data_IF_386126487835
#
_entry.id   IF_386126487835
#
_cell.length_a   1.000
_cell.length_b   1.000
_cell.length_c   1.000
_cell.angle_alpha   90.00
_cell.angle_beta   90.00
_cell.angle_gamma   90.00
#
_symmetry.space_group_name_H-M   'P 1'
#
loop_
_entity.id
_entity.type
_entity.pdbx_description
1 polymer ?
#
# COMPACT_ATOMS: atom_id res chain seq x y z
N UNK A 1 17.73 -28.69 -26.57
CA UNK A 1 16.45 -27.64 -27.03
C UNK A 1 15.68 -27.45 -25.91
N UNK A 2 14.97 -26.14 -25.87
CA UNK A 2 14.01 -25.99 -24.55
C UNK A 2 12.88 -26.03 -25.89
N UNK A 3 11.72 -26.21 -25.06
CA UNK A 3 10.51 -26.48 -25.68
C UNK A 3 10.17 -24.37 -26.04
N UNK A 4 10.37 -24.13 -26.88
CA UNK A 4 9.66 -22.93 -27.43
C UNK A 4 8.43 -22.88 -26.67
N UNK A 5 8.23 -21.87 -25.25
CA UNK A 5 6.78 -21.94 -24.74
C UNK A 5 6.26 -20.54 -24.89
N UNK A 6 4.61 -20.80 -25.81
CA UNK A 6 3.98 -20.09 -26.17
C UNK A 6 3.72 -18.66 -24.79
N UNK A 7 4.24 -17.59 -25.33
CA UNK A 7 4.04 -16.46 -24.77
C UNK A 7 2.90 -16.21 -24.71
N UNK A 8 2.62 -15.44 -23.61
CA UNK A 8 0.88 -14.67 -23.73
C UNK A 8 0.75 -13.87 -24.30
N UNK A 9 1.77 -12.71 -25.05
CA UNK A 9 1.90 -12.06 -26.15
C UNK A 9 1.08 -12.69 -27.59
N UNK A 10 1.97 -13.70 -27.63
CA UNK A 10 1.59 -14.68 -29.13
C UNK A 10 0.73 -15.07 -28.55
N UNK A 11 -0.20 -15.46 -27.56
CA UNK A 11 -1.53 -16.08 -27.23
C UNK A 11 -3.11 -15.24 -27.70
N UNK A 12 -2.26 -14.00 -27.17
CA UNK A 12 -3.73 -12.99 -27.50
C UNK A 12 -3.63 -12.47 -29.18
N UNK A 13 -2.37 -12.11 -29.37
CA UNK A 13 -2.03 -12.14 -30.73
C UNK A 13 -2.92 -13.05 -31.60
N UNK A 14 -2.80 -14.17 -31.53
CA UNK A 14 -3.45 -15.09 -31.70
C UNK A 14 -4.95 -15.18 -31.69
N UNK A 15 -5.21 -15.22 -30.49
CA UNK A 15 -6.89 -14.99 -30.43
C UNK A 15 -7.45 -13.49 -31.33
N UNK A 16 -6.57 -12.43 -31.02
CA UNK A 16 -7.34 -11.13 -32.22
C UNK A 16 -7.19 -11.37 -33.26
N UNK A 17 -6.43 -12.72 -33.95
CA UNK A 17 -6.38 -12.75 -35.38
C UNK A 17 -5.33 -11.80 -35.96
N UNK A 18 -4.23 -10.95 -35.33
CA UNK A 18 -2.79 -10.51 -35.04
C UNK A 18 -1.91 -11.09 -35.79
N UNK A 19 -1.55 -12.68 -36.37
CA UNK A 19 -0.45 -13.15 -36.50
C UNK A 19 -0.66 -13.80 -38.48
N UNK A 20 0.55 -13.66 -38.48
CA UNK A 20 0.61 -14.16 -40.11
C UNK A 20 0.67 -15.46 -40.27
N UNK A 21 0.18 -16.28 -41.15
CA UNK A 21 -0.43 -17.23 -41.33
C UNK A 21 0.39 -18.39 -40.78
N UNK A 22 1.72 -18.34 -41.03
CA UNK A 22 3.39 -19.23 -40.48
C UNK A 22 3.24 -19.28 -39.12
N UNK A 23 3.06 -18.13 -38.40
CA UNK A 23 2.43 -17.97 -37.05
C UNK A 23 1.08 -18.65 -36.46
N UNK A 24 0.38 -17.96 -37.19
CA UNK A 24 -1.03 -19.22 -36.78
C UNK A 24 -0.78 -20.37 -36.60
N UNK A 25 -0.28 -20.87 -38.09
CA UNK A 25 -0.57 -22.39 -37.89
C UNK A 25 0.22 -23.10 -36.44
N UNK A 26 1.66 -22.43 -36.16
CA UNK A 26 2.14 -22.67 -35.13
C UNK A 26 1.95 -22.72 -33.83
N UNK A 27 1.07 -21.68 -33.22
CA UNK A 27 0.54 -21.50 -32.81
C UNK A 27 -0.80 -22.53 -32.60
N UNK A 28 -1.70 -22.53 -33.63
CA UNK A 28 -2.47 -23.84 -33.86
C UNK A 28 -1.87 -24.97 -32.92
N UNK A 29 -1.16 -25.83 -34.06
CA UNK A 29 -0.41 -26.45 -33.46
C UNK A 29 -0.42 -26.89 -32.05
N UNK A 30 0.45 -26.32 -31.17
CA UNK A 30 0.88 -25.84 -30.04
C UNK A 30 -0.16 -26.37 -28.69
N UNK A 31 -1.30 -25.30 -29.33
CA UNK A 31 -2.84 -25.28 -28.84
C UNK A 31 -3.66 -27.00 -28.98
N UNK A 32 -3.59 -27.56 -29.84
CA UNK A 32 -3.53 -28.75 -29.90
C UNK A 32 -2.89 -29.63 -28.97
N UNK A 33 -1.51 -29.18 -28.65
CA UNK A 33 -0.66 -30.84 -28.09
C UNK A 33 -1.07 -29.81 -26.42
N UNK A 34 -1.68 -28.67 -26.17
CA UNK A 34 -1.57 -28.18 -25.29
C UNK A 34 -2.62 -28.31 -24.59
N UNK A 35 -3.86 -29.06 -23.53
CA UNK A 35 -5.38 -28.60 -23.71
C UNK A 35 -5.24 -27.30 -22.41
N UNK A 36 -4.01 -27.08 -21.56
CA UNK A 36 -4.51 -25.93 -20.79
C UNK A 36 -4.19 -24.92 -21.70
N UNK A 37 -3.46 -24.38 -22.37
CA UNK A 37 -3.02 -23.62 -23.62
C UNK A 37 -4.66 -23.39 -24.22
N UNK A 38 -5.01 -24.34 -24.90
CA UNK A 38 -6.23 -24.12 -25.36
C UNK A 38 -7.53 -23.21 -24.96
N UNK A 39 -7.57 -23.96 -23.68
CA UNK A 39 -8.50 -23.72 -22.44
C UNK A 39 -8.17 -22.22 -22.16
N UNK A 40 -7.25 -21.89 -22.10
CA UNK A 40 -7.29 -20.23 -21.92
C UNK A 40 -7.32 -19.31 -23.38
N UNK A 41 -6.89 -20.05 -24.38
CA UNK A 41 -7.21 -19.38 -25.64
C UNK A 41 -8.72 -19.36 -25.81
N UNK A 42 -9.36 -19.94 -25.52
CA UNK A 42 -10.88 -20.25 -25.02
C UNK A 42 -11.46 -19.18 -24.70
N UNK A 43 -11.38 -19.00 -23.89
CA UNK A 43 -11.45 -18.06 -22.21
C UNK A 43 -10.95 -17.00 -22.85
N UNK A 44 -10.55 -16.30 -23.48
CA UNK A 44 -9.90 -15.45 -24.31
C UNK A 44 -10.70 -15.16 -24.99
N UNK A 45 -10.99 -16.04 -26.22
CA UNK A 45 -12.00 -16.10 -27.34
C UNK A 45 -13.92 -15.38 -26.56
N UNK A 46 -13.84 -16.13 -25.79
CA UNK A 46 -15.10 -16.03 -24.84
C UNK A 46 -15.47 -14.52 -24.76
N UNK A 47 -14.24 -13.87 -24.01
CA UNK A 47 -14.40 -13.16 -23.21
C UNK A 47 -14.48 -11.77 -24.34
N UNK A 48 -13.58 -11.71 -25.34
CA UNK A 48 -13.91 -11.28 -26.32
C UNK A 48 -15.33 -10.65 -27.09
N UNK A 49 -15.64 -11.80 -27.39
CA UNK A 49 -17.02 -12.43 -27.97
C UNK A 49 -18.27 -11.39 -27.18
N UNK A 50 -17.97 -11.78 -25.50
CA UNK A 50 -18.87 -10.86 -24.67
C UNK A 50 -18.92 -9.11 -24.63
N UNK A 51 -17.32 -8.62 -24.70
CA UNK A 51 -17.33 -7.63 -25.05
C UNK A 51 -17.79 -7.23 -26.57
N UNK A 52 -17.84 -7.96 -27.31
CA UNK A 52 -18.37 -7.20 -28.54
C UNK A 52 -19.83 -7.11 -28.57
N UNK A 53 -20.77 -8.30 -27.52
CA UNK A 53 -21.57 -8.62 -27.35
C UNK A 53 -22.26 -7.31 -26.86
N UNK A 54 -21.32 -6.27 -25.75
CA UNK A 54 -21.69 -5.58 -24.54
C UNK A 54 -21.72 -3.91 -25.45
N UNK A 55 -20.35 -4.28 -26.09
CA UNK A 55 -20.53 -2.63 -26.87
C UNK A 55 -20.36 -2.52 -28.42
N UNK A 56 -20.76 -3.53 -29.16
CA UNK A 56 -20.58 -3.62 -30.88
C UNK A 56 -21.96 -2.43 -30.86
N UNK A 57 -23.31 -2.26 -30.16
CA UNK A 57 -24.42 -1.66 -30.48
C UNK A 57 -23.61 -0.28 -30.06
N UNK A 58 -22.89 0.68 -29.67
CA UNK A 58 -21.98 1.54 -29.31
C UNK A 58 -21.50 2.58 -30.43
N UNK A 59 -21.24 1.01 -31.22
CA UNK A 59 -19.91 1.56 -32.25
C UNK A 59 -21.14 2.01 -33.36
N UNK A 60 -22.20 1.70 -33.43
CA UNK A 60 -23.15 2.40 -34.58
C UNK A 60 -23.95 3.47 -34.11
N UNK A 61 -23.52 3.87 -32.93
CA UNK A 61 -24.10 5.14 -32.89
C UNK A 61 -23.70 6.09 -33.23
N UNK A 62 -24.76 7.30 -33.63
CA UNK A 62 -24.52 8.20 -34.44
C UNK A 62 -23.62 9.38 -34.07
N UNK A 63 -22.59 9.62 -34.09
CA UNK A 63 -21.39 10.43 -33.81
C UNK A 63 -22.51 11.95 -33.69
N UNK A 64 -21.84 12.41 -32.47
CA UNK A 64 -22.65 13.42 -32.16
C UNK A 64 -22.44 14.95 -33.69
N UNK A 65 -22.93 15.66 -33.75
CA UNK A 65 -22.81 16.65 -34.83
C UNK A 65 -21.71 17.43 -34.29
N UNK A 66 -21.54 18.15 -33.20
CA UNK A 66 -20.29 18.89 -32.88
C UNK A 66 -19.13 18.22 -32.53
N UNK A 67 -18.77 16.78 -32.74
CA UNK A 67 -17.76 15.82 -32.80
C UNK A 67 -17.49 16.11 -34.57
N UNK A 68 -18.69 15.93 -35.28
CA UNK A 68 -17.87 15.28 -36.87
C UNK A 68 -17.85 16.84 -37.40
N UNK A 69 -18.50 18.04 -36.65
CA UNK A 69 -18.22 19.80 -37.36
C UNK A 69 -16.68 19.94 -36.41
N UNK A 70 -16.03 19.39 -35.42
CA UNK A 70 -14.73 19.53 -34.95
C UNK A 70 -13.66 19.00 -35.88
N UNK A 71 -13.94 17.82 -36.28
CA UNK A 71 -13.23 16.52 -37.43
C UNK A 71 -13.41 17.36 -38.67
N UNK A 72 -14.23 17.87 -39.24
CA UNK A 72 -14.09 18.06 -40.39
C UNK A 72 -13.71 20.04 -40.59
N UNK A 73 -12.99 20.13 -39.66
CA UNK A 73 -12.32 21.68 -39.46
C UNK A 73 -13.29 22.97 -39.59
N UNK A 74 -14.30 22.62 -39.46
CA UNK A 74 -14.98 23.96 -39.79
C UNK A 74 -15.16 24.98 -38.24
N UNK A 75 -13.93 25.42 -38.14
CA UNK A 75 -13.68 26.10 -36.93
C UNK A 75 -14.39 28.12 -37.08
N UNK A 76 -14.96 28.58 -36.61
CA UNK A 76 -15.37 29.72 -36.88
C UNK A 76 -13.85 30.85 -37.07
N UNK A 77 -13.64 31.25 -37.42
CA UNK A 77 -12.09 32.39 -37.56
C UNK A 77 -12.45 33.29 -36.77
N UNK A 78 -12.44 33.39 -35.64
CA UNK A 78 -12.03 34.58 -34.74
C UNK A 78 -10.51 34.70 -34.42
N UNK A 79 -9.55 35.15 -35.21
CA UNK A 79 -8.59 35.81 -34.84
C UNK A 79 -8.69 37.00 -34.14
N UNK A 80 -8.39 36.67 -32.64
CA UNK A 80 -7.77 38.38 -31.91
C UNK A 80 -8.26 37.38 -30.51
N UNK A 81 -6.99 36.95 -29.19
CA UNK A 81 -7.36 36.86 -28.12
C UNK A 81 -7.07 35.26 -27.73
N UNK A 82 -7.79 34.53 -28.59
CA UNK A 82 -7.96 33.29 -28.18
C UNK A 82 -6.81 32.16 -27.50
N UNK A 83 -5.17 33.02 -28.73
CA UNK A 83 -3.59 32.30 -27.58
C UNK A 83 -3.85 32.83 -26.37
N UNK A 84 -4.27 33.65 -25.58
CA UNK A 84 -3.72 34.22 -24.33
C UNK A 84 -5.28 33.26 -23.88
N UNK A 85 -6.32 32.64 -23.70
CA UNK A 85 -6.82 32.05 -23.55
C UNK A 85 -6.51 29.90 -23.06
N UNK A 86 -6.08 29.77 -24.50
CA UNK A 86 -5.25 28.52 -24.80
C UNK A 86 -4.00 28.45 -23.61
N UNK A 87 -2.77 29.45 -23.67
CA UNK A 87 -1.99 29.65 -22.85
C UNK A 87 -2.01 29.60 -21.33
N UNK A 88 -3.10 30.12 -20.89
CA UNK A 88 -3.71 30.02 -19.58
C UNK A 88 -4.58 28.65 -19.12
N UNK A 89 -5.10 28.43 -20.46
CA UNK A 89 -5.24 26.86 -20.09
C UNK A 89 -4.31 25.60 -20.18
N UNK A 90 -3.64 26.09 -20.61
CA UNK A 90 -1.75 24.84 -20.84
C UNK A 90 -1.37 25.26 -19.43
N UNK A 91 -1.53 26.27 -19.10
CA UNK A 91 -0.76 27.06 -17.71
C UNK A 91 -1.29 26.16 -16.34
N UNK A 92 -2.54 26.35 -16.62
CA UNK A 92 -3.62 25.65 -15.91
C UNK A 92 -3.59 23.73 -15.42
N UNK A 93 -3.17 23.90 -16.81
CA UNK A 93 -3.21 21.93 -17.00
C UNK A 93 -1.51 21.39 -16.07
N UNK A 94 -0.88 22.27 -16.69
CA UNK A 94 0.70 21.98 -16.03
C UNK A 94 0.57 22.38 -14.62
N UNK A 95 0.83 23.68 -14.30
CA UNK A 95 -0.05 23.92 -12.64
C UNK A 95 -0.60 22.00 -11.62
N UNK A 96 -1.54 22.65 -12.24
CA UNK A 96 -2.52 21.39 -12.44
C UNK A 96 -2.10 20.02 -12.12
N UNK A 97 -1.24 19.46 -12.93
CA UNK A 97 -0.72 18.23 -13.41
C UNK A 97 1.09 18.03 -12.39
N UNK A 98 1.38 19.05 -12.49
CA UNK A 98 2.80 19.01 -10.82
C UNK A 98 1.90 19.19 -9.72
N UNK A 99 0.78 19.89 -9.74
CA UNK A 99 0.25 20.12 -8.03
C UNK A 99 -0.39 18.75 -8.13
N UNK A 100 -0.94 18.21 -8.85
CA UNK A 100 -1.29 16.71 -8.86
C UNK A 100 -1.05 15.27 -8.69
N UNK A 101 0.61 15.70 -9.74
CA UNK A 101 1.72 14.37 -9.33
C UNK A 101 2.44 14.73 -8.09
N UNK A 102 2.79 15.70 -7.31
CA UNK A 102 3.61 15.85 -6.43
C UNK A 102 2.27 15.44 -5.09
N UNK A 103 0.55 15.58 -5.27
CA UNK A 103 -0.25 15.10 -4.38
C UNK A 103 -0.20 13.99 -4.11
N UNK A 104 -0.21 13.15 -5.53
CA UNK A 104 -0.30 11.61 -5.51
C UNK A 104 0.92 11.19 -4.92
N UNK A 105 2.19 11.84 -5.05
CA UNK A 105 3.57 11.29 -4.24
C UNK A 105 3.10 11.20 -2.80
N UNK A 106 2.47 11.90 -2.66
CA UNK A 106 2.37 12.35 -1.11
C UNK A 106 1.17 11.10 -0.09
N UNK A 107 0.13 11.00 -1.06
CA UNK A 107 -1.19 10.04 -1.03
C UNK A 107 -0.51 8.69 -1.03
N UNK A 108 0.03 8.66 -2.12
CA UNK A 108 0.87 6.93 -2.31
C UNK A 108 1.06 6.59 -0.87
N UNK A 109 2.40 7.51 -0.74
CA UNK A 109 3.28 7.11 0.39
C UNK A 109 2.35 6.91 1.61
N UNK A 110 2.27 7.67 1.98
CA UNK A 110 0.75 7.36 2.99
C UNK A 110 -0.05 6.57 2.89
N UNK A 111 -0.60 5.82 1.87
CA UNK A 111 -0.93 4.76 1.65
C UNK A 111 -0.04 3.46 1.90
N UNK A 112 1.02 3.59 1.25
CA UNK A 112 1.90 2.34 0.79
C UNK A 112 2.11 2.16 2.66
N UNK A 113 2.59 3.49 3.25
CA UNK A 113 3.12 3.11 4.98
C UNK A 113 1.76 2.66 5.62
N UNK A 114 0.68 3.40 5.40
CA UNK A 114 -0.50 2.47 6.28
C UNK A 114 -0.41 1.13 6.17
N UNK A 115 -0.37 0.89 4.90
CA UNK A 115 -0.18 -1.13 4.90
C UNK A 115 0.97 -1.96 5.35
N UNK A 116 2.08 -1.21 5.26
CA UNK A 116 3.18 -2.03 5.62
C UNK A 116 3.56 -1.47 7.14
N UNK A 117 3.19 -0.14 8.24
CA UNK A 117 3.33 -0.67 9.43
C UNK A 117 2.46 -1.49 10.57
N UNK A 118 1.24 -2.33 10.07
CA UNK A 118 0.43 -2.97 11.06
C UNK A 118 1.64 -4.27 10.71
N UNK A 119 1.91 -4.82 9.64
CA UNK A 119 2.64 -5.95 8.76
C UNK A 119 3.92 -5.87 9.60
N UNK A 120 4.69 -4.75 10.01
CA UNK A 120 5.89 -4.76 10.24
C UNK A 120 6.10 -5.07 11.98
N UNK A 121 5.22 -4.76 12.90
CA UNK A 121 4.85 -4.42 13.79
C UNK A 121 4.73 -5.82 14.31
N UNK A 122 3.83 -6.80 13.44
CA UNK A 122 2.78 -8.17 13.38
C UNK A 122 4.29 -8.89 13.41
N UNK A 123 4.93 -8.68 12.66
CA UNK A 123 6.31 -9.25 12.49
C UNK A 123 7.55 -9.17 13.67
N UNK A 124 7.39 -8.31 14.12
CA UNK A 124 8.29 -7.91 15.30
C UNK A 124 7.73 -8.66 16.41
N UNK A 125 6.35 -8.35 16.72
CA UNK A 125 5.60 -8.64 18.07
C UNK A 125 6.11 -10.78 17.64
N UNK A 126 5.66 -11.59 16.76
CA UNK A 126 6.22 -12.93 16.47
C UNK A 126 7.06 -13.03 16.63
N UNK A 127 8.10 -12.93 15.68
CA UNK A 127 9.42 -12.51 16.38
C UNK A 127 10.22 -12.74 17.85
N UNK A 128 9.66 -11.61 18.64
CA UNK A 128 10.51 -11.13 19.56
C UNK A 128 9.57 -11.67 20.71
N UNK A 129 8.31 -11.66 20.82
CA UNK A 129 7.45 -12.51 21.99
C UNK A 129 7.78 -13.65 22.57
N UNK A 130 8.13 -14.61 21.83
CA UNK A 130 8.52 -15.89 22.32
C UNK A 130 9.93 -15.97 23.17
N UNK A 131 11.11 -14.49 22.31
CA UNK A 131 12.34 -14.79 22.94
C UNK A 131 12.52 -14.81 24.49
N UNK A 132 13.40 -16.17 25.27
CA UNK A 132 13.21 -15.73 26.38
C UNK A 132 14.21 -15.19 27.41
N UNK A 133 15.49 -15.48 26.34
CA UNK A 133 17.02 -15.08 26.96
C UNK A 133 17.24 -13.24 27.12
N UNK A 134 16.65 -13.13 25.44
CA UNK A 134 16.95 -11.37 25.26
C UNK A 134 15.93 -10.63 24.44
N UNK A 135 14.48 -11.04 25.35
CA UNK A 135 13.33 -9.95 24.80
C UNK A 135 13.42 -8.72 24.37
N UNK A 136 14.43 -8.20 25.09
CA UNK A 136 14.78 -6.53 24.61
C UNK A 136 16.49 -6.22 24.76
N UNK A 137 17.01 -5.39 23.87
CA UNK A 137 18.46 -5.13 23.76
C UNK A 137 18.77 -4.16 24.72
N UNK A 138 17.60 -3.23 25.68
CA UNK A 138 18.23 -2.59 26.50
C UNK A 138 17.08 -2.75 27.62
N UNK A 139 17.04 -3.15 29.01
CA UNK A 139 15.96 -3.09 29.96
C UNK A 139 15.77 -2.27 30.18
N UNK A 140 14.86 -1.92 31.28
CA UNK A 140 14.24 -1.03 31.96
C UNK A 140 14.94 -0.49 33.06
N UNK A 141 15.98 -1.14 33.33
CA UNK A 141 16.73 -0.33 34.44
C UNK A 141 17.82 0.19 33.50
N UNK A 142 17.90 0.60 32.37
CA UNK A 142 18.18 1.68 31.21
C UNK A 142 17.58 2.11 30.64
N UNK A 143 16.25 3.01 31.45
CA UNK A 143 15.11 3.28 30.86
C UNK A 143 15.82 4.57 30.10
N UNK A 144 16.54 5.53 30.37
CA UNK A 144 16.96 6.89 29.97
C UNK A 144 17.70 6.70 28.97
N UNK A 145 18.76 6.03 29.11
CA UNK A 145 19.35 5.51 28.08
C UNK A 145 18.84 4.80 26.54
N UNK A 146 17.59 3.84 27.29
CA UNK A 146 16.71 3.20 26.15
C UNK A 146 16.32 4.80 25.50
N UNK A 147 15.62 5.30 25.77
CA UNK A 147 14.61 6.63 25.61
C UNK A 147 15.70 7.64 24.39
N UNK A 148 17.14 7.83 24.93
CA UNK A 148 17.58 8.25 24.36
C UNK A 148 18.37 8.03 22.68
N UNK A 149 18.96 6.81 23.21
CA UNK A 149 19.50 6.00 22.07
C UNK A 149 18.46 6.13 20.95
N UNK A 150 16.98 5.42 21.40
CA UNK A 150 16.09 5.34 20.38
C UNK A 150 15.41 6.22 19.17
N UNK A 151 15.31 7.89 20.42
CA UNK A 151 15.44 9.14 19.60
C UNK A 151 16.34 9.19 18.87
N UNK A 152 17.49 8.82 19.10
CA UNK A 152 18.81 8.99 18.23
C UNK A 152 18.67 8.43 16.82
N UNK A 153 18.76 7.27 17.10
CA UNK A 153 18.19 6.39 16.24
C UNK A 153 17.25 6.38 15.03
N UNK A 154 16.19 6.81 15.68
CA UNK A 154 14.93 7.08 14.68
C UNK A 154 14.68 8.22 14.06
N UNK A 155 15.50 9.40 14.57
CA UNK A 155 15.32 11.09 14.90
C UNK A 155 14.05 11.91 15.09
N UNK A 156 12.97 10.90 15.93
CA UNK A 156 11.93 11.17 16.72
C UNK A 156 12.05 10.71 18.22
N UNK A 157 10.98 11.38 18.56
CA UNK A 157 11.26 11.27 20.29
C UNK A 157 10.76 10.02 20.37
N UNK A 158 10.84 9.08 21.37
CA UNK A 158 10.27 7.66 21.60
C UNK A 158 10.13 8.04 23.37
N UNK A 159 8.97 8.36 23.42
CA UNK A 159 8.18 8.31 24.96
C UNK A 159 8.35 6.50 25.58
N UNK A 160 8.55 6.32 26.33
CA UNK A 160 7.77 4.70 27.28
C UNK A 160 6.48 5.26 28.20
N UNK A 161 5.46 4.95 27.80
CA UNK A 161 4.19 4.88 27.75
C UNK A 161 4.26 4.14 29.20
N UNK A 162 3.34 4.71 30.39
CA UNK A 162 3.04 3.87 31.46
C UNK A 162 1.65 3.24 31.34
N UNK A 163 2.12 1.89 31.18
CA UNK A 163 0.95 0.60 31.13
C UNK A 163 0.61 0.04 32.42
N UNK A 164 1.11 0.75 33.81
CA UNK A 164 0.43 -0.36 34.57
C UNK A 164 -0.74 0.11 35.39
N UNK A 165 -1.40 0.87 35.06
CA UNK A 165 -2.95 1.15 34.93
C UNK A 165 -3.94 -0.07 34.30
N UNK A 166 -2.82 -0.79 33.34
CA UNK A 166 -3.77 -1.87 32.25
C UNK A 166 -3.05 -2.94 32.54
N UNK A 167 -2.17 -2.73 33.77
CA UNK A 167 -1.41 -4.61 34.09
C UNK A 167 -0.50 -4.88 33.40
N UNK A 168 0.49 -3.97 32.56
CA UNK A 168 1.36 -4.17 31.93
C UNK A 168 2.70 -3.11 32.21
N UNK A 169 3.99 -4.13 32.47
CA UNK A 169 4.90 -3.21 32.56
C UNK A 169 5.64 -3.39 31.50
N UNK A 170 6.83 -1.93 31.83
CA UNK A 170 8.06 -2.06 30.40
C UNK A 170 8.88 -3.22 30.44
N UNK A 171 9.33 -3.64 30.11
CA UNK A 171 10.27 -4.89 29.77
C UNK A 171 11.53 -3.79 29.56
N UNK A 172 11.44 -3.46 28.47
CA UNK A 172 12.54 -2.31 27.63
C UNK A 172 12.47 -2.19 26.56
N UNK A 173 13.36 -2.47 25.25
CA UNK A 173 13.50 -2.02 23.80
C UNK A 173 14.46 -1.80 23.37
N UNK A 174 13.95 -1.74 21.92
CA UNK A 174 15.11 -2.63 20.83
C UNK A 174 14.70 -1.88 19.17
N UNK A 175 16.11 -1.61 18.83
CA UNK A 175 16.14 -1.29 17.59
C UNK A 175 16.04 -2.61 16.23
N UNK A 176 15.16 -1.90 15.50
CA UNK A 176 14.38 -3.09 14.19
C UNK A 176 15.07 -2.30 13.04
N UNK A 177 15.07 -3.36 11.79
CA UNK A 177 14.93 -2.40 10.64
C UNK A 177 13.73 -2.24 10.52
N UNK A 178 13.40 -1.29 9.33
CA UNK A 178 11.96 -1.36 8.72
C UNK A 178 11.82 -0.70 7.45
N UNK A 179 10.76 -0.99 6.57
CA UNK A 179 10.94 -0.54 5.12
C UNK A 179 11.62 0.57 4.98
N UNK A 180 11.22 1.92 5.45
CA UNK A 180 11.88 3.24 4.80
C UNK A 180 12.26 4.01 6.24
N UNK A 181 13.35 2.94 7.08
CA UNK A 181 14.05 3.35 8.03
C UNK A 181 14.17 2.73 9.18
N UNK A 182 14.57 2.82 10.12
CA UNK A 182 14.50 2.46 11.29
C UNK A 182 13.23 2.13 12.38
N UNK A 183 13.10 1.09 13.05
CA UNK A 183 12.17 0.86 13.98
C UNK A 183 12.41 1.08 15.37
N UNK A 184 11.51 1.21 16.11
CA UNK A 184 11.86 1.23 17.69
C UNK A 184 10.65 -0.08 18.31
N UNK A 185 10.70 -1.00 18.81
CA UNK A 185 10.45 -1.79 19.70
C UNK A 185 9.90 -1.36 20.79
N UNK A 186 9.09 -1.33 21.79
CA UNK A 186 9.32 -1.55 23.29
C UNK A 186 8.21 -2.39 23.50
N UNK A 187 8.64 -3.30 24.55
CA UNK A 187 8.46 -4.71 24.94
C UNK A 187 7.63 -4.64 26.37
N UNK A 188 6.53 -4.44 26.63
CA UNK A 188 5.50 -4.75 27.97
C UNK A 188 5.00 -5.84 28.04
N UNK A 189 5.15 -6.33 29.79
CA UNK A 189 4.42 -7.54 29.93
C UNK A 189 3.65 -7.47 31.23
N UNK A 190 2.90 -8.42 31.37
CA UNK A 190 1.91 -8.65 32.47
C UNK A 190 2.75 -9.69 33.70
N UNK A 191 1.63 -9.73 34.76
CA UNK A 191 1.96 -10.82 35.71
C UNK A 191 1.77 -12.00 35.19
N UNK A 192 1.12 -12.23 34.61
CA UNK A 192 0.55 -13.93 33.95
C UNK A 192 1.77 -13.75 32.37
N UNK A 193 2.73 -13.29 32.27
CA UNK A 193 3.99 -13.34 31.25
C UNK A 193 3.50 -12.88 29.78
N UNK A 194 1.72 -12.44 29.41
CA UNK A 194 1.55 -12.11 28.44
C UNK A 194 2.22 -10.59 28.02
N UNK A 195 2.80 -11.04 26.55
CA UNK A 195 3.66 -9.79 26.17
C UNK A 195 2.73 -8.84 24.90
N UNK A 196 2.78 -7.34 25.44
CA UNK A 196 2.43 -6.40 24.30
C UNK A 196 3.51 -5.54 23.51
N UNK A 197 3.46 -5.22 22.70
CA UNK A 197 4.78 -4.88 21.94
C UNK A 197 3.93 -3.28 21.19
N UNK A 198 4.69 -2.44 21.42
CA UNK A 198 4.33 -0.97 20.72
C UNK A 198 6.03 -0.67 19.80
N UNK A 199 5.23 -0.48 18.61
CA UNK A 199 6.50 -0.55 17.68
C UNK A 199 5.93 0.67 17.32
N UNK A 200 7.30 1.68 17.04
CA UNK A 200 7.29 3.16 16.46
C UNK A 200 8.02 2.87 15.20
N UNK A 201 7.58 4.00 14.54
CA UNK A 201 8.57 4.60 12.93
C UNK A 201 8.23 5.61 12.57
N UNK A 202 9.60 6.13 12.05
CA UNK A 202 9.31 7.53 11.30
C UNK A 202 8.26 7.33 9.98
N UNK A 203 7.24 8.20 9.99
CA UNK A 203 6.33 8.38 8.52
C UNK A 203 7.09 9.32 7.98
N UNK A 204 7.25 9.22 6.76
CA UNK A 204 7.27 10.66 5.82
C UNK A 204 6.25 11.37 5.28
N UNK A 205 5.10 10.46 5.84
CA UNK A 205 3.51 11.22 5.95
C UNK A 205 3.63 11.99 7.25
N UNK A 206 3.37 13.15 6.74
CA UNK A 206 3.06 14.41 7.83
C UNK A 206 1.67 14.15 7.93
N UNK A 207 0.80 13.23 8.09
CA UNK A 207 -0.66 13.47 8.62
C UNK A 207 -0.82 12.91 9.45
N UNK A 208 -1.67 13.04 10.55
CA UNK A 208 -2.22 12.07 11.60
C UNK A 208 -3.82 11.44 10.94
N UNK A 209 -3.53 10.26 11.30
CA UNK A 209 -4.49 9.21 11.21
C UNK A 209 -5.62 9.12 12.20
N UNK A 210 -6.75 8.43 12.08
CA UNK A 210 -7.63 7.34 13.61
C UNK A 210 -7.31 6.57 13.46
N UNK A 211 -7.48 6.16 14.63
CA UNK A 211 -7.30 4.63 14.97
C UNK A 211 -7.46 3.57 13.88
N UNK A 212 -7.09 2.06 13.52
CA UNK A 212 -6.89 1.26 12.35
C UNK A 212 -6.65 -0.26 13.10
N UNK A 213 -7.48 -0.67 12.61
CA UNK A 213 -7.03 -1.98 13.20
C UNK A 213 -6.74 -3.15 11.72
N UNK A 214 -5.71 -3.83 12.31
CA UNK A 214 -5.64 -4.68 11.29
C UNK A 214 -5.41 -6.06 11.99
N UNK A 215 -5.48 -7.27 11.54
CA UNK A 215 -4.78 -8.98 12.17
C UNK A 215 -3.85 -9.44 11.01
N UNK A 216 -2.99 -9.07 11.29
CA UNK A 216 -1.66 -10.15 10.77
C UNK A 216 -1.19 -11.54 10.91
N UNK A 217 -1.00 -12.60 10.08
CA UNK A 217 -0.55 -13.93 10.25
C UNK A 217 -1.41 -13.78 12.14
N UNK A 218 -2.10 -13.55 12.58
CA UNK A 218 -2.81 -13.98 13.70
C UNK A 218 -2.81 -13.20 15.31
N UNK A 219 -2.05 -12.19 14.79
CA UNK A 219 -1.54 -11.02 15.61
C UNK A 219 -2.56 -9.96 15.57
N UNK A 220 -3.34 -9.55 16.45
CA UNK A 220 -3.92 -8.48 16.69
C UNK A 220 -3.10 -7.03 16.66
N UNK A 221 -3.81 -6.08 15.84
CA UNK A 221 -2.65 -4.63 15.87
C UNK A 221 -3.48 -3.43 15.58
N UNK A 222 -3.60 -2.79 16.44
CA UNK A 222 -4.22 -0.98 16.79
C UNK A 222 -3.11 -0.61 15.95
N UNK A 223 -2.80 0.49 15.07
CA UNK A 223 -1.98 1.37 14.39
C UNK A 223 -2.68 2.75 14.06
N UNK A 224 -1.97 3.78 13.96
CA UNK A 224 -2.28 4.99 13.96
C UNK A 224 -1.04 5.87 13.62
N UNK A 225 -1.40 6.91 12.83
CA UNK A 225 0.15 7.74 12.51
C UNK A 225 -0.18 9.12 13.69
N UNK A 226 0.88 10.04 13.72
CA UNK A 226 0.51 11.15 14.23
C UNK A 226 1.96 12.10 14.59
N UNK A 227 1.66 12.98 13.88
CA UNK A 227 3.31 14.14 13.85
C UNK A 227 4.59 13.47 12.91
N UNK A 228 4.23 12.84 11.96
CA UNK A 228 5.36 11.83 10.99
C UNK A 228 5.73 10.92 11.97
N UNK A 229 5.39 10.29 12.94
CA UNK A 229 5.64 9.29 13.38
C UNK A 229 4.33 8.27 13.28
N UNK A 230 4.58 7.02 12.58
CA UNK A 230 3.93 5.77 13.40
C UNK A 230 3.99 4.67 14.00
N UNK A 231 2.62 4.56 15.04
CA UNK A 231 2.74 3.81 16.43
C UNK A 231 1.79 2.67 15.97
N UNK A 232 1.95 1.22 16.40
CA UNK A 232 1.46 -0.13 16.33
C UNK A 232 1.58 -0.80 17.67
N UNK A 233 0.26 -1.13 17.96
CA UNK A 233 0.52 -1.70 19.72
C UNK A 233 0.02 -3.13 19.11
N UNK A 234 0.96 -4.23 19.34
CA UNK A 234 0.43 -5.30 18.97
C UNK A 234 0.36 -6.45 20.10
N UNK A 235 -0.34 -7.35 19.92
CA UNK A 235 -0.78 -8.55 21.36
C UNK A 235 -1.21 -9.28 20.80
N UNK A 236 -1.39 -10.34 21.97
CA UNK A 236 -2.50 -11.71 21.57
C UNK A 236 -3.77 -11.66 22.68
N UNK A 237 -4.01 -10.26 22.78
CA UNK A 237 -5.13 -9.67 23.28
C UNK A 237 -6.50 -9.86 22.43
N UNK A 238 -7.87 -9.85 23.14
CA UNK A 238 -9.55 -9.81 22.59
C UNK A 238 -9.12 -8.50 21.57
N UNK A 239 -9.72 -7.86 20.52
CA UNK A 239 -9.84 -6.92 20.35
C UNK A 239 -10.02 -5.49 21.23
N UNK A 240 -10.90 -5.86 21.71
CA UNK A 240 -11.68 -4.75 22.87
C UNK A 240 -10.76 -3.79 23.99
N UNK A 241 -9.73 -5.40 24.56
CA UNK A 241 -8.72 -5.07 25.97
C UNK A 241 -7.90 -4.53 24.75
N UNK A 242 -7.24 -4.74 24.06
CA UNK A 242 -6.47 -4.20 22.72
C UNK A 242 -6.51 -2.96 22.56
N UNK A 243 -8.19 -2.68 22.49
CA UNK A 243 -8.29 -1.19 22.00
C UNK A 243 -8.18 -0.44 23.35
N UNK A 244 -8.26 -0.63 24.05
CA UNK A 244 -8.15 -0.38 25.75
C UNK A 244 -6.50 0.55 25.72
N UNK A 245 -5.78 -0.22 26.08
CA UNK A 245 -5.00 -0.20 26.01
C UNK A 245 -4.17 0.72 24.57
N UNK A 246 -4.14 0.31 23.63
CA UNK A 246 -4.19 1.34 22.60
C UNK A 246 -4.46 3.16 22.58
N UNK A 247 -5.44 2.88 23.38
CA UNK A 247 -6.47 4.18 23.78
C UNK A 247 -5.55 4.77 24.92
N UNK A 248 -4.78 4.07 25.91
CA UNK A 248 -4.37 5.01 27.39
C UNK A 248 -2.79 5.41 25.97
N UNK A 249 -2.20 4.55 25.38
CA UNK A 249 -1.15 4.81 24.71
C UNK A 249 -1.32 6.14 24.12
N UNK A 250 -2.88 6.13 23.85
CA UNK A 250 -3.19 7.45 22.53
C UNK A 250 -2.90 8.85 22.90
N UNK A 251 -3.80 9.08 24.64
CA UNK A 251 -3.60 9.84 25.67
C UNK A 251 -2.03 10.35 25.88
N UNK A 252 -1.21 9.03 26.28
CA UNK A 252 0.07 9.81 26.83
C UNK A 252 0.81 10.04 25.82
N UNK A 253 0.60 9.75 24.90
CA UNK A 253 1.64 10.04 23.28
C UNK A 253 1.08 11.23 23.15
N UNK A 254 -0.32 11.91 22.63
CA UNK A 254 -1.02 12.79 22.39
C UNK A 254 -1.26 14.14 23.26
N UNK A 255 -0.84 14.41 24.40
CA UNK A 255 -1.65 15.21 25.70
C UNK A 255 -1.64 16.61 25.33
#
# INVERSE_FOLDING_TARGET
MKPDTLSDEQLCAFVDGRLDAAATERVARQLAADPALAARAEAWRAQNAALHTGFDALLDAPVPARLLAAANGAAPTRRGGVWLRYAAAVAWLAIGGVAGYMLRDRAAGDATYAIALPRQAAIAHAVYVPEVRHPVEVGVDQQDHLVGWLTKRLGVYVPTPDLQAEGFALMGGRLLPGDTGPGAQLMYQDDAGLRLTLYLSRSEAGGSTAFRFAQEAGVSVFYWVDGGTGYAVSGALPREQLLAVATALYRQLNP
#
